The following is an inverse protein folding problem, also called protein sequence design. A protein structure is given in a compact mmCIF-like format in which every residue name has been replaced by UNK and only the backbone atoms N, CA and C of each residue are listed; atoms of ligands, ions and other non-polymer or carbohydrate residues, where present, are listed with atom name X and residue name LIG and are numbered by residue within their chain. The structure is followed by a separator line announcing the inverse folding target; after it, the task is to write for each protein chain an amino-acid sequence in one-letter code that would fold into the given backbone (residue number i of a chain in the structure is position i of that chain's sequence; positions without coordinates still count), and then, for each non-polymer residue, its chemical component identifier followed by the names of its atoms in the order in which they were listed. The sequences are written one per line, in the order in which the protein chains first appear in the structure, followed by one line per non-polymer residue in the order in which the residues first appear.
data_IF_649771937524
#
_entry.id   IF_649771937524
#
_cell.length_a   1.000
_cell.length_b   1.000
_cell.length_c   1.000
_cell.angle_alpha   90.00
_cell.angle_beta   90.00
_cell.angle_gamma   90.00
#
_symmetry.space_group_name_H-M   'P 1'
#
loop_
_entity.id
_entity.type
_entity.pdbx_description
1 polymer ?
#
# COMPACT_ATOMS: atom_id res chain seq x y z
N UNK A 1 5.68 30.41 -6.06
CA UNK A 1 6.40 28.85 -5.73
C UNK A 1 5.25 28.07 -5.70
N UNK A 2 5.06 26.99 -6.45
CA UNK A 2 3.35 26.78 -6.36
C UNK A 2 4.09 25.59 -5.65
N UNK A 3 3.25 24.89 -4.12
CA UNK A 3 3.47 23.88 -3.47
C UNK A 3 3.51 22.93 -4.35
N UNK A 4 4.00 22.03 -5.12
CA UNK A 4 3.48 20.62 -5.22
C UNK A 4 3.03 19.82 -4.50
N UNK A 5 2.01 19.66 -3.86
CA UNK A 5 1.56 18.77 -2.82
C UNK A 5 1.80 17.33 -3.96
N UNK A 6 2.08 16.41 -3.06
CA UNK A 6 2.23 14.95 -3.79
C UNK A 6 0.78 14.14 -2.94
N UNK A 7 0.70 13.11 -3.13
CA UNK A 7 -0.34 12.51 -2.78
C UNK A 7 0.00 11.17 -2.79
N UNK A 8 -0.05 10.28 -1.57
CA UNK A 8 0.44 8.96 -1.75
C UNK A 8 -0.58 8.26 -1.28
N UNK A 9 -0.98 7.27 -1.98
CA UNK A 9 -1.70 6.06 -1.47
C UNK A 9 -1.53 4.93 -1.18
N UNK A 10 -1.83 4.34 0.74
CA UNK A 10 -1.52 3.09 1.11
C UNK A 10 -2.51 2.24 1.65
N UNK A 11 -2.08 1.07 1.28
CA UNK A 11 -3.12 -0.06 1.91
C UNK A 11 -2.57 -1.16 2.85
N UNK A 12 -3.34 -1.84 3.62
CA UNK A 12 -3.19 -2.20 4.61
C UNK A 12 -3.26 -3.52 3.98
N UNK A 13 -2.27 -4.67 3.98
CA UNK A 13 -2.25 -5.68 4.03
C UNK A 13 -3.21 -6.73 5.05
N UNK A 14 -3.76 -6.23 5.68
CA UNK A 14 -3.96 -7.10 6.86
C UNK A 14 -5.71 -6.26 7.13
N UNK A 15 -6.55 -6.79 7.50
CA UNK A 15 -7.30 -5.99 8.21
C UNK A 15 -7.54 -5.50 9.66
N UNK A 16 -7.27 -4.34 9.86
CA UNK A 16 -6.98 -4.13 11.15
C UNK A 16 -8.35 -3.92 11.83
N UNK A 17 -8.64 -3.45 13.31
CA UNK A 17 -9.36 -2.79 13.85
C UNK A 17 -9.72 -1.21 13.61
N UNK A 18 -10.55 -0.73 13.86
CA UNK A 18 -10.78 0.71 13.62
C UNK A 18 -10.15 1.57 14.44
N UNK A 19 -10.01 1.24 15.72
CA UNK A 19 -9.45 1.86 16.83
C UNK A 19 -8.17 1.68 16.44
N UNK A 20 -7.41 0.73 15.75
CA UNK A 20 -6.57 0.59 15.53
C UNK A 20 -5.47 1.45 13.98
N UNK A 21 -6.56 1.35 13.23
CA UNK A 21 -6.87 2.06 12.32
C UNK A 21 -6.73 3.76 12.15
N UNK A 22 -7.44 4.82 13.54
CA UNK A 22 -7.19 5.52 13.41
C UNK A 22 -5.62 6.18 14.73
N UNK A 23 -5.14 5.18 15.43
CA UNK A 23 -3.62 5.72 16.20
C UNK A 23 -3.03 5.35 14.99
N UNK A 24 -3.29 4.43 13.66
CA UNK A 24 -2.34 4.76 12.79
C UNK A 24 -1.98 6.15 12.30
N UNK A 25 -3.43 6.34 11.57
CA UNK A 25 -3.48 7.74 11.20
C UNK A 25 -2.73 8.77 11.32
N UNK A 26 -2.87 8.97 12.92
CA UNK A 26 -2.72 10.10 13.89
C UNK A 26 -0.55 10.08 13.84
N UNK A 27 -0.51 9.01 14.11
CA UNK A 27 0.74 8.64 13.91
C UNK A 27 1.68 8.93 12.82
N UNK A 28 0.95 8.95 11.59
CA UNK A 28 1.34 8.85 10.14
C UNK A 28 1.39 10.91 9.99
N UNK A 29 0.32 11.22 10.60
CA UNK A 29 -0.33 12.85 10.78
C UNK A 29 1.16 13.59 11.74
N UNK A 30 1.33 13.00 12.06
CA UNK A 30 2.44 13.94 13.01
C UNK A 30 4.14 13.46 12.67
N UNK A 31 4.48 12.87 11.55
CA UNK A 31 5.32 12.70 10.62
C UNK A 31 5.89 14.28 9.55
N UNK A 32 6.92 14.08 9.55
CA UNK A 32 7.66 15.80 9.20
C UNK A 32 6.97 15.58 7.64
N UNK A 33 6.80 16.83 7.08
CA UNK A 33 6.51 16.77 5.61
C UNK A 33 5.07 16.08 5.35
N UNK A 34 4.30 15.46 6.26
CA UNK A 34 2.36 14.78 6.11
C UNK A 34 1.79 16.16 6.49
N UNK A 35 1.02 16.64 6.01
CA UNK A 35 0.27 17.51 5.71
C UNK A 35 -1.56 17.45 6.17
N UNK A 36 -1.90 16.04 5.59
CA UNK A 36 -3.08 15.95 6.14
C UNK A 36 -2.92 14.21 5.80
N UNK A 37 -3.57 13.39 6.37
CA UNK A 37 -3.81 12.39 6.32
C UNK A 37 -5.48 11.57 6.31
N UNK A 38 -5.67 11.15 5.58
CA UNK A 38 -7.26 10.97 4.79
C UNK A 38 -7.82 9.69 4.97
N UNK A 39 -8.92 9.07 5.59
CA UNK A 39 -9.15 7.84 5.58
C UNK A 39 -10.08 7.60 3.90
N UNK A 40 -8.69 6.96 2.97
CA UNK A 40 -9.52 6.58 1.34
C UNK A 40 -10.15 5.54 1.19
N UNK A 41 -11.89 5.65 0.99
CA UNK A 41 -12.60 4.82 0.89
C UNK A 41 -12.21 3.96 -0.54
N UNK A 42 -11.87 2.68 -0.16
CA UNK A 42 -11.46 2.00 -1.54
C UNK A 42 -12.44 1.81 -2.34
N UNK A 43 -12.83 2.79 -3.52
CA UNK A 43 -13.39 2.95 -4.54
C UNK A 43 -13.16 1.35 -5.52
N UNK A 44 -14.00 0.56 -5.75
CA UNK A 44 -13.96 -0.90 -6.37
C UNK A 44 -12.38 -0.84 -6.99
N UNK A 45 -12.24 0.33 -7.88
CA UNK A 45 -11.35 0.74 -9.13
C UNK A 45 -9.66 0.43 -8.48
N UNK A 46 -9.63 1.33 -7.01
CA UNK A 46 -8.55 1.85 -6.37
C UNK A 46 -7.91 -0.10 -5.80
N UNK A 47 -9.15 -0.72 -4.90
CA UNK A 47 -8.73 -2.33 -4.48
C UNK A 47 -7.78 -2.93 -5.77
N UNK A 48 -8.42 -2.32 -7.38
CA UNK A 48 -7.88 -3.66 -8.07
C UNK A 48 -6.93 -2.67 -8.20
N UNK A 49 -6.18 -1.84 -8.77
CA UNK A 49 -4.99 -1.45 -8.74
C UNK A 49 -3.90 -1.71 -7.83
N UNK A 50 -4.22 -1.78 -6.61
CA UNK A 50 -3.14 -2.11 -5.34
C UNK A 50 -3.05 -3.61 -5.52
N UNK A 51 -4.02 -4.36 -5.90
CA UNK A 51 -4.05 -6.12 -5.89
C UNK A 51 -3.68 -5.87 -6.92
N UNK A 52 -3.77 -5.69 -8.10
CA UNK A 52 -2.64 -5.83 -9.35
C UNK A 52 -1.24 -5.73 -9.49
N UNK A 53 -0.86 -4.62 -8.54
CA UNK A 53 0.44 -4.62 -8.01
C UNK A 53 1.06 -5.01 -7.18
N UNK A 54 0.68 -5.70 -6.49
CA UNK A 54 1.07 -6.78 -5.52
C UNK A 54 1.37 -7.98 -6.12
N UNK A 55 -0.44 -8.56 -6.94
CA UNK A 55 -0.12 -10.01 -7.22
C UNK A 55 1.20 -9.84 -8.26
N UNK A 56 1.84 -8.94 -8.86
CA UNK A 56 3.26 -8.64 -9.51
C UNK A 56 4.16 -8.65 -9.02
N UNK A 57 4.38 -8.36 -7.62
CA UNK A 57 5.36 -8.75 -6.47
C UNK A 57 5.85 -9.69 -6.11
N UNK A 58 4.56 -9.98 -5.54
CA UNK A 58 4.51 -12.07 -5.71
C UNK A 58 4.55 -13.17 -6.46
N UNK A 59 3.96 -12.77 -7.82
CA UNK A 59 4.84 -13.78 -8.75
C UNK A 59 5.86 -13.67 -8.99
N UNK A 60 6.72 -11.81 -9.13
CA UNK A 60 8.17 -12.27 -9.35
C UNK A 60 9.00 -12.35 -8.43
N UNK A 61 8.69 -12.29 -7.00
CA UNK A 61 9.23 -13.19 -5.92
C UNK A 61 9.16 -14.44 -6.27
N UNK A 62 7.80 -15.23 -6.14
CA UNK A 62 7.73 -16.52 -6.55
C UNK A 62 8.99 -17.17 -7.85
N UNK A 63 9.00 -15.99 -8.57
CA UNK A 63 10.07 -16.42 -10.07
C UNK A 63 11.28 -16.71 -9.54
N UNK A 64 11.96 -15.28 -8.45
CA UNK A 64 13.22 -15.36 -8.30
C UNK A 64 13.35 -16.59 -7.12
N UNK A 65 12.31 -17.45 -6.77
CA UNK A 65 12.48 -18.55 -5.65
C UNK A 65 13.13 -19.10 -6.26
N UNK A 66 11.81 -19.53 -7.57
CA UNK A 66 11.38 -21.19 -7.90
C UNK A 66 12.89 -20.91 -8.95
N UNK A 67 14.08 -20.94 -9.11
CA UNK A 67 15.19 -20.76 -9.69
C UNK A 67 15.53 -22.09 -10.04
N UNK A 68 15.69 -22.48 -11.66
CA UNK A 68 15.29 -22.99 -12.52
C UNK A 68 15.76 -24.88 -11.54
N UNK A 69 14.56 -25.48 -11.30
CA UNK A 69 14.74 -26.89 -10.72
C UNK A 69 14.55 -27.48 -12.44
N UNK A 70 16.25 -28.07 -12.74
CA UNK A 70 15.83 -29.18 -13.21
C UNK A 70 15.11 -29.71 -14.11
N UNK A 71 14.91 -29.95 -15.42
CA UNK A 71 13.71 -30.52 -16.23
C UNK A 71 14.54 -32.25 -16.13
N UNK A 72 12.92 -32.93 -15.64
CA UNK A 72 13.18 -33.63 -15.20
C UNK A 72 14.25 -35.03 -16.27
#
# INVERSE_FOLDING_TARGET
MTDRLNTLTVVLEKPVREDDAVTLMDAIGTMRGVLRVERGELDAFAGQRVQRDHAWQNALIHLIQSGPESTP
#
